data_IF_610722823407
#
_entry.id   IF_610722823407
#
_cell.length_a   1.000
_cell.length_b   1.000
_cell.length_c   1.000
_cell.angle_alpha   90.00
_cell.angle_beta   90.00
_cell.angle_gamma   90.00
#
_symmetry.space_group_name_H-M   'P 1'
#
loop_
_entity.id
_entity.type
_entity.pdbx_description
1 polymer ?
#
# COMPACT_ATOMS: atom_id res chain seq x y z
N UNK A 1 20.60 1.90 34.72
CA UNK A 1 20.83 3.14 33.80
C UNK A 1 19.16 3.47 33.43
N UNK A 2 18.50 4.51 33.55
CA UNK A 2 16.99 4.39 32.73
C UNK A 2 17.60 4.85 31.85
N UNK A 3 16.60 4.04 30.77
CA UNK A 3 16.06 4.27 29.45
C UNK A 3 14.99 5.75 29.53
N UNK A 4 15.72 6.55 29.72
CA UNK A 4 14.25 7.80 28.91
C UNK A 4 13.81 7.35 27.92
N UNK A 5 12.42 6.77 27.98
CA UNK A 5 11.72 7.15 26.37
C UNK A 5 11.96 8.67 26.15
N UNK A 6 12.59 8.57 25.28
CA UNK A 6 12.21 10.37 24.45
C UNK A 6 10.76 10.24 24.06
N UNK A 7 10.09 11.19 24.72
CA UNK A 7 9.01 11.57 23.88
C UNK A 7 9.17 12.38 22.93
N UNK A 8 9.01 12.00 21.88
CA UNK A 8 9.30 12.64 20.28
C UNK A 8 8.90 13.92 20.39
N UNK A 9 10.37 14.86 20.03
CA UNK A 9 10.52 16.11 20.45
C UNK A 9 9.51 16.63 19.66
N UNK A 10 8.47 17.09 19.85
CA UNK A 10 7.34 17.88 18.29
C UNK A 10 8.37 18.48 17.34
N UNK A 11 8.43 17.90 16.30
CA UNK A 11 9.31 18.20 15.15
C UNK A 11 8.78 19.72 15.09
N UNK A 12 9.51 20.65 14.97
CA UNK A 12 9.02 21.93 14.33
C UNK A 12 9.07 22.17 13.15
N UNK A 13 7.90 21.82 12.42
CA UNK A 13 7.56 21.79 11.23
C UNK A 13 8.14 23.17 10.12
N UNK A 14 8.76 22.66 8.94
CA UNK A 14 9.29 23.66 8.22
C UNK A 14 7.84 24.10 7.49
N UNK A 15 8.10 25.78 6.70
CA UNK A 15 6.92 26.52 6.20
C UNK A 15 6.58 25.26 5.09
N UNK A 16 7.27 24.65 4.30
CA UNK A 16 7.04 23.44 3.42
C UNK A 16 5.80 22.46 3.81
N UNK A 17 6.42 22.02 5.11
CA UNK A 17 5.43 20.78 5.60
C UNK A 17 4.32 21.53 6.47
N UNK A 18 4.46 22.66 6.85
CA UNK A 18 3.39 23.22 7.58
C UNK A 18 1.97 23.61 5.88
N UNK A 19 2.42 23.69 4.92
CA UNK A 19 1.98 23.94 3.34
C UNK A 19 1.24 22.47 3.32
N UNK A 20 1.63 21.87 2.83
CA UNK A 20 1.64 20.01 2.48
C UNK A 20 0.70 20.10 3.70
N UNK A 21 1.35 19.93 5.11
CA UNK A 21 -0.54 19.11 6.07
C UNK A 21 -1.21 20.43 5.94
N UNK A 22 -0.99 21.07 5.42
CA UNK A 22 -2.48 22.20 5.74
C UNK A 22 -3.33 21.77 4.29
N UNK A 23 -2.65 21.31 3.09
CA UNK A 23 -3.44 20.55 2.05
C UNK A 23 -4.03 19.75 1.96
N UNK A 24 -4.05 18.72 3.45
CA UNK A 24 -4.59 17.48 3.43
C UNK A 24 -6.17 17.70 2.85
N UNK A 25 -6.53 16.70 2.45
CA UNK A 25 -8.03 16.72 2.62
C UNK A 25 -8.22 14.99 3.00
N UNK A 26 -7.65 13.68 2.73
CA UNK A 26 -7.95 12.52 3.01
C UNK A 26 -7.74 12.44 4.61
N UNK A 27 -8.55 11.72 5.14
CA UNK A 27 -7.88 10.95 6.46
C UNK A 27 -6.48 10.32 6.45
N UNK A 28 -5.84 10.50 7.63
CA UNK A 28 -4.46 10.04 7.62
C UNK A 28 -4.99 9.28 8.59
N UNK A 29 -5.94 9.06 9.47
CA UNK A 29 -6.07 7.92 10.77
C UNK A 29 -4.96 8.36 11.64
N UNK A 30 -4.41 8.93 11.82
CA UNK A 30 -3.67 9.30 13.03
C UNK A 30 -4.28 9.72 14.37
N UNK A 31 -5.23 9.66 14.50
CA UNK A 31 -6.01 9.48 15.50
C UNK A 31 -6.64 8.04 16.09
N UNK A 32 -6.68 7.51 15.32
CA UNK A 32 -6.89 5.97 15.19
C UNK A 32 -5.47 5.43 15.41
N UNK A 33 -4.11 5.90 15.42
CA UNK A 33 -3.48 5.13 15.78
C UNK A 33 -2.99 5.52 17.20
N UNK A 34 -3.39 6.92 17.67
CA UNK A 34 -2.96 7.08 19.12
C UNK A 34 -4.36 6.35 20.10
N UNK A 35 -5.46 5.82 19.41
CA UNK A 35 -6.33 5.50 20.25
C UNK A 35 -6.15 3.53 20.18
N UNK A 36 -5.74 3.42 19.18
CA UNK A 36 -5.90 1.78 18.90
C UNK A 36 -4.44 1.19 18.56
N UNK A 37 -3.57 2.17 18.14
CA UNK A 37 -1.82 1.26 17.51
C UNK A 37 -1.56 0.63 18.99
N UNK A 38 -1.08 -0.67 19.22
CA UNK A 38 -0.47 -1.03 20.06
C UNK A 38 1.03 -0.96 19.25
N UNK A 39 2.19 -0.48 20.85
CA UNK A 39 3.15 0.35 20.63
C UNK A 39 4.36 -1.60 21.02
N UNK A 40 5.11 -2.19 20.20
CA UNK A 40 5.96 -2.80 20.68
C UNK A 40 7.06 -2.44 21.61
N UNK A 41 6.91 -3.83 22.87
CA UNK A 41 8.21 -3.66 23.67
C UNK A 41 9.47 -3.56 22.92
N UNK A 42 9.57 -3.60 21.65
CA UNK A 42 10.73 -4.28 21.24
C UNK A 42 11.05 -2.85 20.57
N UNK A 43 12.52 -2.37 20.39
CA UNK A 43 12.95 -1.31 20.38
C UNK A 43 13.73 -1.13 19.01
N UNK A 44 13.08 -0.46 17.59
CA UNK A 44 13.72 -0.95 16.44
C UNK A 44 15.10 0.11 16.48
N UNK A 45 16.11 -0.71 15.88
CA UNK A 45 17.48 0.07 15.41
C UNK A 45 18.47 0.12 14.24
N UNK A 46 19.34 0.64 13.95
CA UNK A 46 19.81 0.60 12.30
C UNK A 46 20.06 -1.14 12.26
N UNK A 47 20.17 -1.97 13.01
CA UNK A 47 20.65 -3.16 12.84
C UNK A 47 19.42 -3.68 12.18
N UNK A 48 18.28 -2.91 12.60
CA UNK A 48 16.66 -3.54 12.05
C UNK A 48 16.82 -3.17 10.55
N UNK A 49 17.56 -2.48 9.87
CA UNK A 49 17.39 -1.81 8.77
C UNK A 49 16.92 -3.03 7.59
N UNK A 50 15.98 -2.29 6.91
CA UNK A 50 16.03 -3.63 5.57
C UNK A 50 16.77 -2.94 4.81
N UNK A 51 17.61 -4.72 3.66
CA UNK A 51 18.36 -4.40 2.33
C UNK A 51 17.73 -3.22 1.83
N UNK A 52 18.56 -2.24 0.70
CA UNK A 52 18.24 -1.10 0.66
C UNK A 52 17.22 -1.35 -0.73
N UNK A 53 17.76 -2.96 -1.72
CA UNK A 53 17.20 -3.55 -2.77
C UNK A 53 15.48 -4.23 -2.30
N UNK A 54 15.58 -4.42 -1.09
CA UNK A 54 14.00 -4.48 -0.49
C UNK A 54 13.38 -3.32 0.08
N UNK A 55 13.49 -2.31 0.36
CA UNK A 55 13.47 -1.04 0.53
C UNK A 55 13.29 -0.14 -0.95
N UNK A 56 13.84 -0.34 -2.05
CA UNK A 56 13.87 0.07 -3.64
C UNK A 56 12.73 -0.71 -4.58
N UNK A 57 12.68 -1.84 -4.14
CA UNK A 57 11.40 -3.01 -4.70
C UNK A 57 10.41 -2.69 -3.87
N UNK A 58 10.20 -2.71 -2.63
CA UNK A 58 8.67 -2.03 -2.42
C UNK A 58 8.13 -0.47 -2.22
N UNK A 59 9.43 0.28 -2.56
CA UNK A 59 9.00 1.31 -2.68
C UNK A 59 8.52 1.98 -4.47
N UNK A 60 9.12 0.81 -5.42
CA UNK A 60 9.01 0.51 -6.72
C UNK A 60 7.33 0.38 -6.89
N UNK A 61 7.30 -0.84 -6.31
CA UNK A 61 5.62 -1.60 -5.92
C UNK A 61 4.69 -0.34 -5.38
N UNK A 62 5.33 0.41 -4.55
CA UNK A 62 4.21 1.35 -3.96
C UNK A 62 3.21 2.32 -5.04
N UNK A 63 4.51 2.78 -5.73
CA UNK A 63 4.21 3.66 -7.14
C UNK A 63 2.59 3.30 -7.73
N UNK A 64 2.34 1.36 -7.61
CA UNK A 64 1.38 1.02 -8.14
C UNK A 64 0.47 0.81 -7.23
N UNK A 65 0.60 0.94 -6.50
CA UNK A 65 -0.81 0.98 -5.37
C UNK A 65 -1.20 2.49 -5.51
N UNK A 66 -0.39 3.33 -5.06
CA UNK A 66 -0.45 5.00 -5.20
C UNK A 66 -1.57 5.21 -6.08
N UNK A 67 -1.43 5.03 -7.82
CA UNK A 67 -1.57 5.27 -9.13
C UNK A 67 -2.71 4.73 -8.87
N UNK A 68 -3.60 3.38 -8.28
CA UNK A 68 -4.46 2.91 -7.97
C UNK A 68 -5.84 3.92 -7.50
N UNK A 69 -5.29 4.66 -6.68
CA UNK A 69 -6.25 5.78 -5.71
C UNK A 69 -6.46 7.03 -7.03
N UNK A 70 -5.52 7.15 -8.16
CA UNK A 70 -6.20 8.07 -8.86
C UNK A 70 -7.64 8.27 -9.32
N UNK A 71 -7.78 9.58 -9.03
CA UNK A 71 -9.53 9.53 -9.56
C UNK A 71 -9.53 9.80 -11.11
N UNK A 72 -8.76 9.64 -11.76
CA UNK A 72 -8.55 9.76 -13.07
C UNK A 72 -8.75 8.21 -14.01
N UNK A 73 -9.29 7.97 -14.80
CA UNK A 73 -9.05 7.00 -15.74
C UNK A 73 -8.00 6.44 -15.99
N UNK A 74 -7.60 5.00 -15.50
CA UNK A 74 -6.37 4.37 -15.44
C UNK A 74 -5.96 4.05 -17.14
N UNK A 75 -6.87 4.04 -18.22
CA UNK A 75 -6.93 3.71 -19.66
C UNK A 75 -6.11 5.55 -19.93
N UNK A 76 -6.99 6.23 -19.35
CA UNK A 76 -6.65 7.62 -20.25
C UNK A 76 -5.15 7.94 -19.49
N UNK A 77 -4.55 7.65 -18.45
CA UNK A 77 -3.08 7.79 -17.30
C UNK A 77 -2.40 7.10 -18.39
N UNK A 78 -2.35 5.94 -18.53
CA UNK A 78 -1.54 5.28 -19.65
C UNK A 78 -1.27 5.45 -20.66
N UNK A 79 -2.43 6.26 -21.79
CA UNK A 79 -2.51 6.56 -23.25
C UNK A 79 -1.79 8.19 -23.09
N UNK A 80 -1.51 8.85 -22.31
CA UNK A 80 -1.11 10.27 -21.94
C UNK A 80 0.45 9.56 -20.89
N UNK A 81 0.96 8.63 -20.43
CA UNK A 81 1.56 7.98 -19.69
C UNK A 81 2.91 9.38 -19.78
N UNK A 82 3.23 9.22 -21.08
CA UNK A 82 4.67 9.98 -21.39
C UNK A 82 4.81 11.55 -20.70
N UNK A 83 3.89 12.18 -20.85
CA UNK A 83 3.67 13.36 -20.34
C UNK A 83 3.27 13.54 -18.86
N UNK A 84 2.44 12.30 -18.54
CA UNK A 84 2.32 11.99 -17.27
C UNK A 84 3.43 12.34 -15.86
N UNK A 85 4.69 11.52 -17.17
CA UNK A 85 5.64 11.37 -16.14
C UNK A 85 6.80 12.79 -15.91
N UNK A 86 6.39 13.31 -17.06
CA UNK A 86 6.94 14.71 -17.30
C UNK A 86 7.39 15.40 -15.70
N UNK A 87 8.67 16.14 -15.82
CA UNK A 87 8.41 17.24 -14.40
C UNK A 87 7.29 18.00 -14.10
N UNK A 88 7.05 18.42 -12.99
CA UNK A 88 5.48 18.89 -12.78
C UNK A 88 4.14 18.32 -12.89
N UNK A 89 4.27 17.06 -13.91
CA UNK A 89 3.30 16.64 -14.08
C UNK A 89 2.66 15.61 -12.66
N UNK A 90 1.48 14.57 -13.19
CA UNK A 90 1.16 14.44 -11.73
C UNK A 90 2.00 12.77 -11.45
N UNK A 91 2.70 12.20 -12.21
CA UNK A 91 3.35 11.04 -12.12
C UNK A 91 5.14 11.20 -11.92
N UNK A 92 5.17 13.33 -12.18
CA UNK A 92 6.58 13.03 -11.58
C UNK A 92 7.44 12.61 -10.29
N UNK A 93 8.39 11.37 -11.44
CA UNK A 93 9.22 10.83 -9.73
C UNK A 93 8.34 9.38 -10.07
N UNK A 94 7.32 8.84 -10.79
CA UNK A 94 6.87 7.52 -10.50
C UNK A 94 7.58 6.74 -11.72
N UNK A 95 9.28 6.43 -11.59
CA UNK A 95 10.20 5.86 -12.07
C UNK A 95 9.64 4.34 -13.02
N UNK A 96 9.24 3.73 -12.06
CA UNK A 96 8.38 2.26 -12.10
C UNK A 96 7.62 2.28 -13.23
N UNK A 97 6.54 2.83 -13.85
CA UNK A 97 5.53 3.25 -14.93
C UNK A 97 6.37 3.87 -16.33
N UNK A 98 7.72 3.79 -16.31
CA UNK A 98 8.21 4.01 -17.79
C UNK A 98 8.82 2.66 -18.63
N UNK A 99 8.24 1.64 -18.22
CA UNK A 99 8.31 0.42 -18.75
C UNK A 99 6.78 -0.58 -18.48
N UNK A 100 5.74 0.24 -18.19
CA UNK A 100 4.66 -0.22 -17.91
C UNK A 100 3.95 -0.04 -18.90
N UNK A 101 3.02 -1.37 -19.09
CA UNK A 101 2.04 -1.28 -20.02
C UNK A 101 0.51 -1.54 -19.80
N UNK A 102 -0.08 -0.73 -19.89
CA UNK A 102 -1.60 -1.14 -19.71
C UNK A 102 -2.48 -2.69 -20.19
N UNK A 103 -2.51 -3.56 -19.17
CA UNK A 103 -3.70 -4.21 -19.39
C UNK A 103 -5.11 -5.00 -19.39
N UNK A 104 -5.29 -4.02 -18.60
CA UNK A 104 -6.89 -3.89 -17.83
C UNK A 104 -7.25 -3.23 -16.72
N UNK A 105 -8.25 -2.36 -16.56
CA UNK A 105 -8.91 -1.85 -15.86
C UNK A 105 -9.97 -2.64 -15.66
N UNK A 106 -10.46 -2.77 -14.07
CA UNK A 106 -12.04 -3.23 -14.11
C UNK A 106 -12.56 -1.92 -12.38
N UNK A 107 -13.79 -2.53 -11.74
CA UNK A 107 -14.64 -1.77 -11.10
C UNK A 107 -15.54 -3.12 -10.32
N UNK A 108 -14.98 -3.03 -9.26
CA UNK A 108 -15.78 -3.86 -8.62
C UNK A 108 -17.31 -3.85 -8.58
N UNK A 109 -18.08 -4.88 -8.15
CA UNK A 109 -19.55 -4.40 -8.15
C UNK A 109 -20.29 -4.43 -6.65
N UNK A 110 -19.02 -3.59 -5.83
CA UNK A 110 -19.68 -3.18 -4.35
C UNK A 110 -18.92 -2.31 -4.14
N UNK A 111 -19.55 -1.51 -3.78
CA UNK A 111 -18.98 -0.04 -3.38
C UNK A 111 -17.77 0.52 -4.78
N UNK A 112 -18.07 0.32 -5.95
CA UNK A 112 -17.43 0.63 -7.03
C UNK A 112 -15.89 0.62 -6.96
N UNK A 113 -14.79 -0.02 -6.47
CA UNK A 113 -13.54 -0.29 -5.82
C UNK A 113 -12.72 -0.52 -7.25
N UNK A 114 -12.20 0.10 -7.63
CA UNK A 114 -11.51 0.14 -8.88
C UNK A 114 -10.41 -0.65 -8.59
N UNK A 115 -9.61 -1.38 -9.57
CA UNK A 115 -8.53 -1.93 -9.69
C UNK A 115 -7.79 -2.14 -10.88
N UNK A 116 -6.56 -2.27 -11.68
CA UNK A 116 -6.32 -2.32 -12.67
C UNK A 116 -4.60 -3.44 -13.01
N UNK A 117 -4.70 -3.63 -13.73
CA UNK A 117 -3.18 -4.89 -14.28
C UNK A 117 -2.33 -4.06 -15.15
N UNK A 118 -1.38 -4.12 -15.05
CA UNK A 118 -0.11 -3.59 -15.84
C UNK A 118 1.16 -4.22 -15.86
N UNK A 119 1.91 -4.49 -16.89
CA UNK A 119 2.71 -5.27 -17.44
C UNK A 119 3.75 -4.64 -17.50
N UNK A 120 5.31 -4.92 -16.76
CA UNK A 120 6.47 -3.94 -16.64
C UNK A 120 7.33 -5.03 -17.32
N UNK A 121 7.57 -4.38 -18.70
CA UNK A 121 8.15 -4.92 -19.81
C UNK A 121 9.75 -5.41 -19.68
N UNK A 122 10.54 -4.44 -19.03
CA UNK A 122 12.00 -5.23 -18.33
C UNK A 122 12.07 -5.72 -17.20
N UNK A 123 11.00 -5.25 -16.48
CA UNK A 123 11.35 -6.52 -14.71
C UNK A 123 10.65 -7.95 -15.41
N UNK A 124 10.09 -8.11 -16.27
CA UNK A 124 8.52 -9.32 -16.64
C UNK A 124 7.76 -9.48 -15.60
N UNK A 125 7.41 -8.18 -14.88
CA UNK A 125 6.03 -8.33 -14.01
C UNK A 125 4.88 -8.03 -14.12
N UNK A 126 3.95 -8.47 -14.11
CA UNK A 126 2.73 -8.43 -14.03
C UNK A 126 1.85 -8.08 -12.74
N UNK A 127 1.56 -7.32 -12.59
CA UNK A 127 1.14 -6.37 -11.53
C UNK A 127 0.13 -6.04 -11.48
N UNK A 128 -1.17 -6.39 -9.96
CA UNK A 128 -2.14 -6.24 -9.86
C UNK A 128 -2.86 -5.73 -8.76
N UNK A 129 -3.00 -4.35 -8.98
CA UNK A 129 -3.60 -3.08 -8.16
C UNK A 129 -4.82 -2.87 -8.00
N UNK A 130 -5.08 -2.88 -6.10
CA UNK A 130 -6.40 -2.61 -5.65
C UNK A 130 -6.66 -0.87 -5.54
N UNK A 131 -7.31 -0.74 -5.30
CA UNK A 131 -7.57 1.06 -4.55
C UNK A 131 -7.91 0.35 -3.38
N UNK A 132 -7.74 1.51 -1.98
CA UNK A 132 -8.96 1.59 -1.03
C UNK A 132 -9.73 2.52 -1.19
N UNK A 133 -10.91 2.83 -0.99
CA UNK A 133 -12.01 3.54 -0.82
C UNK A 133 -11.86 4.65 0.24
N UNK A 134 -12.07 6.17 -0.82
CA UNK A 134 -11.88 7.68 0.44
C UNK A 134 -13.19 7.32 1.20
N UNK A 135 -13.90 6.51 1.57
CA UNK A 135 -14.88 5.61 2.24
C UNK A 135 -14.60 5.04 3.38
N UNK A 136 -13.00 4.83 3.29
CA UNK A 136 -12.61 3.88 4.30
C UNK A 136 -12.80 4.28 5.52
N UNK A 137 -13.42 5.79 5.94
CA UNK A 137 -13.87 6.04 7.44
C UNK A 137 -15.00 5.40 7.43
N UNK A 138 -16.00 5.13 6.82
CA UNK A 138 -17.51 4.35 6.53
C UNK A 138 -17.15 2.51 6.78
N UNK A 139 -16.08 2.42 6.01
CA UNK A 139 -15.93 1.16 6.40
C UNK A 139 -15.54 0.72 7.69
N UNK A 140 -14.59 1.62 8.10
CA UNK A 140 -14.59 1.37 9.27
C UNK A 140 -15.33 1.64 10.98
N UNK A 141 -16.78 2.73 10.34
CA UNK A 141 -17.54 2.87 11.28
C UNK A 141 -18.51 1.38 10.85
N UNK A 142 -18.46 1.17 9.89
CA UNK A 142 -19.28 -0.16 9.76
C UNK A 142 -18.26 -1.75 10.57
N UNK A 143 -17.29 -1.32 11.53
CA UNK A 143 -16.58 -2.54 11.77
C UNK A 143 -17.75 -2.65 13.12
N UNK A 144 -19.05 -2.98 13.37
CA UNK A 144 -19.58 -3.78 13.92
C UNK A 144 -19.20 -4.88 13.25
N UNK A 145 -17.86 -5.23 13.54
CA UNK A 145 -16.56 -6.72 13.42
C UNK A 145 -17.96 -7.74 13.04
N UNK A 146 -18.47 -7.89 12.01
CA UNK A 146 -19.21 -9.21 11.55
C UNK A 146 -18.23 -10.01 10.98
N UNK A 147 -17.75 -10.98 11.32
CA UNK A 147 -16.64 -12.25 11.05
C UNK A 147 -17.65 -13.10 9.91
N UNK A 148 -17.16 -13.22 8.71
CA UNK A 148 -17.75 -13.95 8.02
C UNK A 148 -16.93 -15.35 7.57
N UNK A 149 -17.70 -16.41 7.99
CA UNK A 149 -17.13 -17.98 8.01
C UNK A 149 -16.61 -18.04 6.44
N UNK A 150 -15.03 -18.30 6.44
CA UNK A 150 -14.47 -18.32 5.37
C UNK A 150 -15.19 -19.22 4.42
N UNK A 151 -15.00 -19.79 2.99
CA UNK A 151 -15.35 -20.65 2.15
C UNK A 151 -14.15 -21.92 2.44
N UNK A 152 -12.92 -21.40 3.07
CA UNK A 152 -12.28 -22.93 3.43
C UNK A 152 -12.77 -23.56 4.89
N UNK A 153 -13.34 -22.93 5.40
CA UNK A 153 -14.21 -23.10 7.23
C UNK A 153 -12.55 -23.41 7.84
N UNK A 154 -11.87 -22.97 7.83
CA UNK A 154 -10.38 -22.73 8.66
C UNK A 154 -10.07 -21.72 9.82
N UNK A 155 -11.44 -20.73 8.91
CA UNK A 155 -11.24 -19.17 9.53
C UNK A 155 -12.32 -18.53 9.35
N UNK A 156 -12.32 -17.05 10.12
CA UNK A 156 -13.43 -16.16 9.35
C UNK A 156 -12.66 -15.08 8.74
N UNK A 157 -13.08 -14.17 8.16
CA UNK A 157 -13.05 -13.21 7.27
C UNK A 157 -13.71 -11.92 7.79
N UNK A 158 -13.56 -10.50 7.98
CA UNK A 158 -13.94 -9.42 7.90
C UNK A 158 -14.84 -9.31 6.65
N UNK A 159 -16.56 -9.43 6.93
CA UNK A 159 -17.39 -9.69 5.96
C UNK A 159 -17.50 -8.31 4.78
N UNK A 160 -16.94 -6.87 5.60
CA UNK A 160 -17.09 -5.52 4.49
C UNK A 160 -15.74 -6.44 3.66
N UNK A 161 -14.50 -6.55 3.86
CA UNK A 161 -13.49 -6.43 2.91
C UNK A 161 -13.85 -8.08 2.36
N UNK A 162 -14.61 -9.23 3.01
CA UNK A 162 -15.37 -10.25 1.51
C UNK A 162 -16.12 -9.89 0.65
N UNK A 163 -17.21 -9.02 1.28
CA UNK A 163 -17.84 -8.40 0.10
C UNK A 163 -17.31 -8.07 -0.67
N UNK A 164 -16.42 -6.67 -0.43
CA UNK A 164 -15.61 -5.66 -1.67
C UNK A 164 -14.39 -7.09 -2.48
N UNK A 165 -14.43 -7.83 -1.99
CA UNK A 165 -13.19 -9.14 -2.78
C UNK A 165 -14.26 -10.14 -3.34
N UNK A 166 -15.69 -10.26 -2.66
CA UNK A 166 -16.60 -10.86 -3.78
C UNK A 166 -17.05 -10.22 -5.16
N UNK A 167 -16.77 -9.00 -4.90
CA UNK A 167 -17.23 -7.44 -5.97
C UNK A 167 -16.20 -7.39 -7.35
N UNK A 168 -15.16 -8.10 -7.05
CA UNK A 168 -14.16 -7.59 -7.59
C UNK A 168 -13.60 -8.84 -8.42
N UNK A 169 -13.04 -10.09 -7.59
CA UNK A 169 -12.88 -11.29 -7.97
C UNK A 169 -12.30 -11.78 -9.08
N UNK A 170 -13.64 -11.78 -9.89
CA UNK A 170 -14.12 -12.21 -11.43
C UNK A 170 -13.14 -11.25 -12.26
N UNK A 171 -13.39 -10.20 -11.90
CA UNK A 171 -12.58 -9.40 -13.03
C UNK A 171 -10.92 -9.57 -12.99
N UNK A 172 -10.70 -9.36 -11.67
CA UNK A 172 -8.92 -9.61 -11.27
C UNK A 172 -8.55 -10.87 -11.59
N UNK A 173 -9.16 -11.84 -11.28
CA UNK A 173 -8.87 -13.21 -12.16
C UNK A 173 -8.67 -13.39 -14.18
N UNK A 174 -9.60 -12.58 -14.36
CA UNK A 174 -9.89 -12.11 -15.75
C UNK A 174 -8.59 -11.63 -16.21
N UNK A 175 -8.76 -10.33 -16.05
CA UNK A 175 -7.08 -9.85 -16.12
C UNK A 175 -5.98 -10.37 -15.92
N UNK A 176 -5.82 -10.80 -14.67
CA UNK A 176 -4.40 -11.73 -14.59
C UNK A 176 -4.20 -12.64 -16.20
N UNK A 177 -5.32 -13.62 -16.16
CA UNK A 177 -5.35 -14.32 -17.64
C UNK A 177 -5.16 -13.91 -18.63
N UNK A 178 -5.58 -12.68 -18.60
CA UNK A 178 -5.08 -11.83 -20.07
C UNK A 178 -3.94 -11.48 -19.77
N UNK A 179 -3.41 -10.85 -18.75
CA UNK A 179 -1.81 -10.47 -18.51
C UNK A 179 -0.92 -11.44 -19.13
N UNK A 180 -1.21 -12.78 -18.48
CA UNK A 180 -0.90 -14.14 -18.37
C UNK A 180 -0.37 -14.14 -20.30
N UNK A 181 -1.26 -14.77 -20.72
CA UNK A 181 -1.30 -14.88 -22.02
C UNK A 181 -0.91 -14.08 -22.90
N UNK A 182 -1.02 -12.36 -22.54
CA UNK A 182 -0.43 -11.57 -23.51
C UNK A 182 1.13 -11.00 -23.20
N UNK A 183 1.56 -11.63 -22.77
CA UNK A 183 3.00 -11.52 -22.04
C UNK A 183 4.01 -12.15 -21.37
N UNK A 184 5.17 -12.16 -21.54
CA UNK A 184 6.07 -12.74 -21.05
C UNK A 184 6.58 -12.58 -19.54
N UNK A 185 5.88 -12.98 -18.81
CA UNK A 185 5.50 -12.72 -17.38
C UNK A 185 6.34 -13.77 -16.77
N UNK A 186 7.16 -13.44 -16.17
CA UNK A 186 8.47 -13.61 -15.00
C UNK A 186 7.78 -14.51 -13.52
N UNK A 187 6.82 -12.91 -13.08
CA UNK A 187 6.65 -12.70 -11.91
C UNK A 187 4.87 -12.03 -11.42
N UNK A 188 4.32 -12.69 -10.60
CA UNK A 188 2.94 -12.19 -10.94
C UNK A 188 3.09 -11.14 -9.15
N UNK A 189 3.02 -9.99 -9.29
CA UNK A 189 2.92 -9.17 -8.54
C UNK A 189 1.67 -8.89 -7.72
N UNK A 190 1.10 -8.81 -6.37
CA UNK A 190 -0.40 -8.70 -5.87
C UNK A 190 0.13 -7.35 -4.71
N UNK A 191 -0.74 -6.19 -5.29
CA UNK A 191 -0.45 -5.01 -4.36
C UNK A 191 -2.01 -4.33 -4.32
N UNK A 192 -1.58 -3.44 -3.25
CA UNK A 192 -3.04 -2.30 -2.62
C UNK A 192 -2.41 -1.77 -1.47
N UNK A 193 -2.94 -0.40 -1.35
CA UNK A 193 -2.55 0.25 -0.27
C UNK A 193 -3.81 0.24 0.20
N UNK A 194 -4.49 0.72 1.86
CA UNK A 194 -5.26 0.78 3.10
C UNK A 194 -6.10 -0.65 2.65
N UNK A 195 -7.76 -0.64 2.06
CA UNK A 195 -8.84 -1.57 2.28
C UNK A 195 -7.99 -2.87 0.67
N UNK A 196 -7.68 -1.46 -0.16
CA UNK A 196 -7.09 -2.34 -0.90
C UNK A 196 -5.95 -3.57 -0.55
N UNK A 197 -4.92 -3.15 0.06
CA UNK A 197 -4.13 -4.33 0.89
C UNK A 197 -4.89 -5.73 1.05
N UNK A 198 -6.36 -5.19 1.98
CA UNK A 198 -7.02 -6.42 2.34
C UNK A 198 -7.76 -7.23 1.50
N UNK A 199 -8.07 -7.05 -0.10
CA UNK A 199 -8.59 -7.06 -1.23
C UNK A 199 -7.28 -8.06 -1.76
N UNK A 200 -5.81 -7.35 -1.58
CA UNK A 200 -4.84 -8.35 -2.32
C UNK A 200 -4.60 -9.46 -1.50
N UNK A 201 -4.87 -9.20 -0.36
CA UNK A 201 -4.82 -10.50 0.54
C UNK A 201 -5.38 -11.82 0.44
N UNK A 202 -6.71 -11.43 0.35
CA UNK A 202 -7.78 -12.41 -0.10
C UNK A 202 -7.59 -12.46 -1.27
N UNK A 203 -7.25 -11.97 -2.11
CA UNK A 203 -6.89 -12.47 -3.96
C UNK A 203 -5.91 -13.53 -3.60
N UNK A 204 -4.71 -13.41 -3.21
CA UNK A 204 -3.99 -14.00 -2.80
C UNK A 204 -3.99 -15.13 -2.19
N UNK A 205 -4.55 -15.19 -1.17
CA UNK A 205 -5.61 -16.34 -0.58
C UNK A 205 -6.26 -17.54 -1.54
N UNK A 206 -6.71 -16.57 -1.81
CA UNK A 206 -7.90 -17.93 -3.38
C UNK A 206 -6.89 -18.28 -4.20
N UNK A 207 -5.73 -17.43 -4.41
CA UNK A 207 -4.87 -18.04 -5.91
C UNK A 207 -4.27 -19.39 -5.11
N UNK A 208 -3.78 -19.43 -3.75
CA UNK A 208 -2.73 -20.31 -3.50
C UNK A 208 -4.13 -21.17 -2.99
N UNK A 209 -4.71 -21.05 -2.39
CA UNK A 209 -5.80 -22.21 -2.19
C UNK A 209 -6.51 -22.85 -3.68
N UNK A 210 -6.38 -22.44 -4.92
CA UNK A 210 -6.98 -22.80 -5.94
C UNK A 210 -6.49 -22.54 -7.30
N UNK A 211 -5.03 -23.09 -7.64
CA UNK A 211 -4.23 -22.66 -8.68
C UNK A 211 -5.12 -22.61 -10.15
N UNK A 212 -6.17 -23.42 -10.32
CA UNK A 212 -6.94 -23.71 -11.34
C UNK A 212 -7.33 -21.77 -11.83
N UNK A 213 -7.40 -21.16 -10.79
CA UNK A 213 -8.07 -20.13 -10.75
C UNK A 213 -7.60 -19.03 -11.96
N UNK A 214 -5.82 -19.11 -12.01
CA UNK A 214 -5.00 -18.50 -12.88
C UNK A 214 -3.95 -19.54 -12.80
N UNK A 215 -3.17 -19.30 -14.15
CA UNK A 215 -2.48 -20.62 -14.80
C UNK A 215 -0.85 -20.13 -14.33
N UNK A 216 -0.56 -20.05 -12.98
CA UNK A 216 0.66 -19.41 -12.46
C UNK A 216 2.07 -20.51 -11.83
N UNK A 217 1.11 -21.81 -12.09
CA UNK A 217 1.92 -22.83 -11.99
C UNK A 217 3.59 -22.48 -11.11
N UNK A 218 4.30 -22.57 -11.27
CA UNK A 218 5.77 -22.56 -10.53
C UNK A 218 6.15 -20.68 -10.52
N UNK A 219 5.41 -20.44 -11.47
CA UNK A 219 5.35 -18.24 -11.51
C UNK A 219 6.05 -17.62 -9.83
N UNK A 220 6.80 -17.41 -9.95
CA UNK A 220 6.97 -16.27 -8.45
C UNK A 220 5.59 -15.66 -8.45
N UNK A 221 4.91 -15.29 -6.63
CA UNK A 221 4.44 -14.24 -6.68
C UNK A 221 5.10 -13.90 -5.83
N UNK A 222 4.46 -12.44 -5.85
CA UNK A 222 4.95 -11.56 -4.37
C UNK A 222 3.63 -10.69 -4.49
N UNK A 223 3.51 -10.13 -2.55
CA UNK A 223 2.17 -9.62 -2.14
C UNK A 223 3.44 -8.60 -1.39
N UNK A 224 2.71 -7.27 -2.08
CA UNK A 224 3.16 -5.49 -1.35
C UNK A 224 2.01 -5.19 -1.04
N UNK A 225 1.58 -5.06 0.38
CA UNK A 225 0.92 -3.71 0.66
C UNK A 225 1.04 -2.76 2.14
N UNK A 226 0.48 -2.09 1.70
CA UNK A 226 0.98 -0.56 2.30
C UNK A 226 -0.55 -0.28 3.34
N UNK A 227 -0.21 -0.51 4.83
CA UNK A 227 -1.23 0.26 5.55
C UNK A 227 -2.79 -0.82 5.42
N UNK A 228 -2.27 -1.81 5.29
CA UNK A 228 -3.20 -2.85 5.47
C UNK A 228 -3.77 -3.14 6.73
N UNK A 229 -5.60 -3.25 6.79
CA UNK A 229 -6.05 -3.42 7.79
C UNK A 229 -5.82 -4.87 8.19
N UNK A 230 -6.31 -5.49 9.36
CA UNK A 230 -6.17 -7.19 9.67
C UNK A 230 -7.45 -7.68 9.11
N UNK A 231 -7.59 -8.39 8.16
CA UNK A 231 -8.72 -8.83 7.40
C UNK A 231 -9.29 -10.37 7.73
N UNK A 232 -8.35 -10.98 8.23
CA UNK A 232 -8.50 -12.35 9.16
C UNK A 232 -8.72 -12.96 10.15
N UNK A 233 -9.26 -13.58 10.68
CA UNK A 233 -9.26 -14.19 11.89
C UNK A 233 -7.85 -15.24 12.23
N UNK A 234 -7.31 -15.59 13.52
CA UNK A 234 -6.18 -16.58 13.69
C UNK A 234 -5.89 -17.54 12.89
N UNK A 235 -7.34 -18.31 12.64
CA UNK A 235 -7.47 -19.65 12.06
C UNK A 235 -7.20 -18.94 10.77
N UNK A 236 -7.75 -18.47 10.39
CA UNK A 236 -7.83 -17.86 8.51
C UNK A 236 -6.37 -17.52 8.37
N UNK A 237 -5.70 -16.60 9.09
CA UNK A 237 -3.77 -16.27 8.90
C UNK A 237 -3.51 -17.54 9.19
N UNK A 238 -3.68 -18.86 10.27
CA UNK A 238 -2.73 -19.36 10.32
C UNK A 238 -2.72 -20.49 8.87
N UNK A 239 -3.94 -20.33 8.37
CA UNK A 239 -4.53 -21.25 7.14
C UNK A 239 -3.39 -20.45 5.95
N UNK A 240 -3.35 -18.94 5.96
CA UNK A 240 -2.75 -18.62 4.93
C UNK A 240 -1.06 -19.06 5.30
N UNK A 241 -1.18 -19.30 5.74
CA UNK A 241 0.51 -19.94 6.49
C UNK A 241 0.82 -21.32 6.15
N UNK A 242 -0.11 -22.16 6.49
CA UNK A 242 -0.11 -23.25 5.63
C UNK A 242 -0.39 -23.33 4.52
N UNK A 243 -0.45 -22.40 3.69
CA UNK A 243 -1.07 -22.48 1.92
C UNK A 243 0.57 -22.02 1.38
N UNK A 244 0.91 -20.60 2.32
CA UNK A 244 2.17 -20.30 1.59
C UNK A 244 3.88 -21.49 1.95
N UNK A 245 3.49 -22.05 3.00
CA UNK A 245 4.63 -23.02 3.50
C UNK A 245 4.05 -23.79 2.15
N UNK A 246 3.08 -24.94 2.07
CA UNK A 246 3.15 -25.86 1.10
C UNK A 246 3.20 -25.12 -0.77
N UNK A 247 3.29 -23.83 -0.85
CA UNK A 247 3.92 -23.30 -2.24
C UNK A 247 4.96 -23.70 -2.04
N UNK A 248 5.93 -23.07 -0.67
CA UNK A 248 7.48 -23.18 -0.97
C UNK A 248 8.13 -24.41 -1.44
N UNK A 249 7.21 -25.33 0.00
CA UNK A 249 7.73 -26.85 -0.23
C UNK A 249 7.54 -27.46 -2.31
N UNK A 250 6.74 -27.01 -2.14
CA UNK A 250 6.44 -27.32 -3.85
C UNK A 250 7.04 -26.85 -4.97
N UNK A 251 7.53 -25.60 -5.17
CA UNK A 251 7.73 -24.55 -5.84
C UNK A 251 9.04 -23.53 -5.84
N UNK A 252 9.65 -24.33 -4.43
CA UNK A 252 10.99 -23.43 -3.65
C UNK A 252 10.85 -21.99 -3.18
N UNK A 253 11.33 -21.81 -2.15
CA UNK A 253 11.72 -20.80 -0.87
C UNK A 253 11.06 -19.24 -1.44
N UNK A 254 11.83 -19.05 -2.50
CA UNK A 254 11.11 -18.00 -3.74
C UNK A 254 10.05 -17.71 -3.87
N UNK A 255 9.20 -18.87 -4.18
CA UNK A 255 8.19 -19.18 -5.13
C UNK A 255 6.88 -18.03 -4.67
N UNK A 256 7.11 -17.59 -3.54
CA UNK A 256 6.15 -16.58 -2.88
C UNK A 256 6.88 -15.93 -1.85
N UNK A 257 6.66 -14.56 -2.12
CA UNK A 257 7.34 -13.10 -0.76
C UNK A 257 6.20 -12.56 -0.57
N UNK A 258 6.48 -12.02 0.94
CA UNK A 258 5.11 -10.93 1.16
C UNK A 258 5.84 -10.15 2.30
N UNK A 259 5.60 -8.87 1.59
CA UNK A 259 5.93 -7.56 2.51
C UNK A 259 4.77 -6.73 2.75
N UNK A 260 4.26 -6.27 3.80
CA UNK A 260 3.55 -5.88 4.28
C UNK A 260 3.93 -4.68 5.13
N UNK A 261 3.96 -3.34 4.71
CA UNK A 261 4.44 -1.95 5.48
C UNK A 261 3.39 -1.52 5.95
N UNK A 262 4.09 -1.48 7.17
CA UNK A 262 3.01 -0.60 8.54
C UNK A 262 4.04 1.30 8.51
N UNK A 263 3.19 2.03 8.82
CA UNK A 263 3.71 3.80 8.86
C UNK A 263 3.72 4.28 10.16
N UNK A 264 4.41 5.03 9.99
CA UNK A 264 4.63 5.56 11.86
C UNK A 264 3.13 6.36 11.50
N UNK A 265 2.45 6.39 12.71
CA UNK A 265 1.15 7.59 12.91
C UNK A 265 0.41 7.14 12.10
N UNK A 266 0.37 6.15 11.42
CA UNK A 266 -1.32 5.49 10.68
C UNK A 266 -1.56 4.72 11.53
N UNK A 267 -3.14 4.63 11.45
CA UNK A 267 -3.66 3.80 12.42
C UNK A 267 -4.89 2.66 11.84
N UNK A 268 -4.26 2.19 10.54
CA UNK A 268 -5.15 1.72 9.96
C UNK A 268 -4.95 0.08 10.20
N UNK A 269 -3.87 0.04 10.28
CA UNK A 269 -3.45 -1.80 10.64
C UNK A 269 -3.52 -2.09 11.86
N UNK A 270 -3.83 -0.80 12.56
CA UNK A 270 -4.39 -1.33 13.98
C UNK A 270 -6.13 -1.73 14.28
N UNK A 271 -6.44 -1.98 12.75
CA UNK A 271 -8.06 -2.31 12.34
C UNK A 271 -8.32 -3.14 11.59
N UNK A 272 -9.31 -4.24 12.16
CA UNK A 272 -10.12 -4.43 13.61
C UNK A 272 -8.90 -4.25 14.52
N UNK A 273 -9.33 -4.33 15.73
CA UNK A 273 -8.80 -4.65 16.86
C UNK A 273 -8.37 -5.95 17.50
N UNK A 274 -6.81 -6.76 17.56
CA UNK A 274 -6.53 -7.77 17.84
C UNK A 274 -7.56 -8.62 19.05
N UNK A 275 -7.54 -7.82 19.95
CA UNK A 275 -8.89 -8.17 20.73
C UNK A 275 -10.13 -8.64 20.38
N UNK A 276 -10.46 -8.95 19.10
CA UNK A 276 -11.82 -9.03 18.44
C UNK A 276 -11.32 -10.63 17.45
N UNK A 277 -10.04 -11.02 17.90
CA UNK A 277 -9.40 -12.20 17.22
C UNK A 277 -8.64 -12.13 15.60
N UNK A 278 -8.97 -10.83 15.32
CA UNK A 278 -8.05 -10.47 13.70
C UNK A 278 -6.39 -10.43 13.75
N UNK A 279 -5.86 -10.88 12.93
CA UNK A 279 -4.58 -10.94 12.96
C UNK A 279 -4.00 -10.19 11.34
N UNK A 280 -2.64 -10.11 11.55
CA UNK A 280 -2.48 -9.82 10.30
C UNK A 280 -1.49 -11.23 9.50
N UNK A 281 -1.88 -11.25 8.29
CA UNK A 281 -1.50 -12.15 7.22
C UNK A 281 0.05 -12.78 6.81
N UNK A 282 0.76 -11.34 6.68
CA UNK A 282 2.22 -10.96 6.27
C UNK A 282 2.82 -11.52 7.27
N UNK A 283 3.64 -12.53 7.42
CA UNK A 283 5.14 -12.87 8.70
C UNK A 283 6.18 -11.59 8.77
N UNK A 284 6.22 -10.97 7.47
CA UNK A 284 7.55 -10.42 6.85
C UNK A 284 6.87 -9.12 6.73
N UNK A 285 6.72 -8.31 7.91
CA UNK A 285 6.11 -6.73 8.10
C UNK A 285 7.43 -6.14 7.97
N UNK A 286 7.33 -4.50 7.69
CA UNK A 286 8.25 -4.19 7.59
C UNK A 286 7.50 -2.64 8.62
N UNK A 287 8.68 -1.62 9.06
CA UNK A 287 8.01 -0.03 9.53
C UNK A 287 8.33 0.86 9.22
N UNK A 288 8.36 1.51 8.19
CA UNK A 288 8.23 2.90 7.46
C UNK A 288 8.30 3.49 8.37
N UNK A 289 9.63 4.67 9.03
CA UNK A 289 9.63 6.08 9.57
C UNK A 289 10.49 6.79 8.67
N UNK A 290 10.01 8.22 8.67
CA UNK A 290 11.10 8.91 8.38
C UNK A 290 12.34 8.74 7.11
N UNK A 291 11.87 8.06 6.13
CA UNK A 291 12.67 7.65 5.05
C UNK A 291 13.45 6.38 5.11
N UNK A 292 13.22 5.39 6.19
CA UNK A 292 13.79 4.63 6.64
C UNK A 292 13.05 3.40 6.51
N UNK A 293 13.20 1.97 6.18
CA UNK A 293 12.46 0.88 6.13
C UNK A 293 13.10 -0.05 7.30
N UNK A 294 12.84 -0.16 8.19
CA UNK A 294 12.93 -1.40 9.03
C UNK A 294 12.06 -2.58 9.19
N UNK A 295 13.15 -3.76 9.30
CA UNK A 295 12.00 -5.17 9.12
C UNK A 295 11.71 -5.17 10.77
N UNK A 296 10.72 -5.43 10.83
CA UNK A 296 9.89 -5.76 12.22
C UNK A 296 10.04 -7.17 12.42
N UNK A 297 10.54 -7.54 13.76
CA UNK A 297 11.05 -9.44 14.20
C UNK A 297 9.84 -9.79 13.95
N UNK A 298 9.73 -10.94 13.26
CA UNK A 298 8.32 -11.95 13.39
C UNK A 298 7.56 -11.77 14.75
N UNK A 299 7.91 -11.94 15.83
CA UNK A 299 7.77 -12.01 16.77
C UNK A 299 6.55 -10.57 17.44
N UNK A 300 7.16 -9.91 16.72
CA UNK A 300 6.43 -8.31 16.54
C UNK A 300 5.34 -8.01 15.92
N UNK A 301 5.25 -9.31 14.82
CA UNK A 301 4.63 -8.66 13.80
C UNK A 301 2.90 -8.26 13.85
N UNK A 302 2.33 -8.26 15.21
CA UNK A 302 1.03 -8.05 15.55
C UNK A 302 0.92 -6.47 15.88
N UNK A 303 1.79 -5.95 16.48
CA UNK A 303 2.16 -4.66 16.71
C UNK A 303 2.17 -3.57 15.23
N UNK A 304 1.74 -2.19 15.63
CA UNK A 304 1.76 -1.57 14.56
C UNK A 304 2.31 -0.27 14.68
N UNK A 305 3.10 0.03 16.06
CA UNK A 305 3.68 0.98 16.40
C UNK A 305 5.29 1.15 17.28
N UNK A 306 6.37 1.26 16.82
CA UNK A 306 7.51 0.86 17.20
C UNK A 306 8.35 1.79 17.65
N UNK A 307 8.97 2.57 18.99
CA UNK A 307 10.16 3.18 19.13
C UNK A 307 11.27 2.16 18.78
N UNK A 308 12.18 3.78 17.78
CA UNK A 308 13.07 3.58 17.07
C UNK A 308 14.38 4.56 18.00
N UNK A 309 15.32 3.76 18.11
CA UNK A 309 17.26 4.16 18.90
C UNK A 309 17.63 5.25 18.29
N UNK A 310 17.70 6.13 18.30
CA UNK A 310 18.60 7.64 17.99
C UNK A 310 20.31 6.78 18.37
N UNK A 311 20.72 6.82 16.84
CA UNK A 311 22.29 6.18 17.17
C UNK A 311 23.19 7.53 17.93
N UNK A 312 23.27 7.51 19.24
CA UNK A 312 23.77 8.08 20.30
C UNK A 312 25.61 8.74 19.82
N UNK A 313 25.89 7.91 18.79
CA UNK A 313 27.05 7.75 18.41
C UNK A 313 27.19 8.69 17.32
N UNK A 314 26.70 9.33 17.02
CA UNK A 314 26.91 10.31 16.06
C UNK A 314 26.58 12.03 16.35
N UNK A 315 27.37 12.66 15.91
CA UNK A 315 26.83 14.18 15.77
C UNK A 315 25.80 14.30 15.83
N UNK A 316 25.12 15.17 15.80
CA UNK A 316 23.53 15.65 16.61
C UNK A 316 23.42 16.67 15.16
N UNK A 317 24.26 17.43 14.88
CA UNK A 317 24.37 17.94 13.17
C UNK A 317 24.69 16.75 11.94
N UNK A 318 24.95 15.77 12.25
CA UNK A 318 24.95 14.84 10.38
C UNK A 318 23.52 13.35 10.72
N UNK A 319 23.08 13.82 12.39
CA UNK A 319 22.19 12.69 12.33
C UNK A 319 21.06 13.75 11.62
N UNK A 320 20.00 12.27 10.52
CA UNK A 320 19.05 12.50 10.09
C UNK A 320 18.62 14.30 8.93
N UNK A 321 19.00 13.78 7.66
CA UNK A 321 17.96 15.01 7.02
C UNK A 321 16.88 14.93 7.63
N UNK A 322 16.26 16.46 8.27
CA UNK A 322 14.52 16.82 8.63
C UNK A 322 13.84 15.64 7.94
N UNK A 323 13.11 15.05 8.71
CA UNK A 323 12.15 13.72 7.87
C UNK A 323 11.26 14.49 6.74
N UNK A 324 10.98 14.18 5.92
CA UNK A 324 10.12 14.65 4.89
C UNK A 324 8.74 14.98 5.84
N UNK A 325 8.40 13.79 6.02
CA UNK A 325 7.17 13.81 6.52
C UNK A 325 6.94 13.56 7.91
N UNK A 326 7.10 14.84 8.96
CA UNK A 326 7.23 14.32 10.19
C UNK A 326 6.62 13.68 11.45
N UNK A 327 5.07 14.03 10.62
CA UNK A 327 3.83 13.32 11.36
C UNK A 327 3.59 12.46 11.10
N UNK A 328 4.16 11.38 10.16
CA UNK A 328 3.72 10.02 9.43
C UNK A 328 2.01 10.48 8.23
N UNK A 329 1.17 9.15 8.72
CA UNK A 329 0.12 8.88 8.60
C UNK A 329 -0.04 8.22 7.51
N UNK A 330 -1.29 7.73 6.83
CA UNK A 330 -1.97 6.48 5.93
C UNK A 330 -1.50 7.28 4.73
N UNK A 331 -1.22 8.18 4.45
CA UNK A 331 -0.87 8.55 3.14
C UNK A 331 0.59 8.84 3.17
N UNK A 332 1.96 8.47 3.49
CA UNK A 332 3.15 8.84 3.59
C UNK A 332 3.66 7.74 3.62
N UNK A 333 3.50 6.97 2.45
CA UNK A 333 4.25 5.39 2.41
C UNK A 333 5.59 5.50 1.06
N UNK A 334 6.66 5.24 1.29
CA UNK A 334 7.87 5.35 0.68
C UNK A 334 8.56 6.41 0.39
N UNK A 335 8.48 7.50 2.01
CA UNK A 335 8.80 8.85 1.35
C UNK A 335 8.00 9.74 0.32
N UNK A 336 6.56 8.94 -0.21
CA UNK A 336 5.70 10.27 -1.24
C UNK A 336 4.63 10.88 -0.29
N UNK A 337 4.00 11.87 -0.83
CA UNK A 337 2.94 12.27 -0.52
C UNK A 337 1.36 11.65 -1.45
N UNK A 338 0.96 10.80 -0.90
CA UNK A 338 0.09 10.31 -1.83
C UNK A 338 -0.91 10.86 -2.29
N UNK A 339 -0.96 12.79 -1.41
CA UNK A 339 -2.65 13.37 -1.78
C UNK A 339 -1.88 14.08 -2.47
N UNK A 340 -0.31 14.55 -2.92
CA UNK A 340 0.28 15.41 -4.18
C UNK A 340 -0.39 14.72 -5.50
N UNK A 341 -0.28 13.30 -5.73
CA UNK A 341 -0.23 12.72 -6.86
C UNK A 341 -2.13 12.89 -7.04
N UNK A 342 -2.99 13.04 -5.73
CA UNK A 342 -4.69 12.76 -6.29
C UNK A 342 -4.78 14.24 -6.12
N UNK A 343 -4.49 15.30 -5.73
CA UNK A 343 -4.74 16.34 -5.66
C UNK A 343 -4.12 16.99 -7.92
N UNK A 344 -3.36 16.54 -7.87
CA UNK A 344 -3.00 16.85 -9.14
C UNK A 344 -3.46 16.24 -10.14
N UNK A 345 -4.08 14.78 -10.03
CA UNK A 345 -5.16 13.85 -11.15
C UNK A 345 -6.32 14.71 -11.07
N UNK A 346 -6.38 15.45 -9.63
CA UNK A 346 -7.65 16.20 -10.08
C UNK A 346 -7.82 16.94 -10.67
N UNK A 347 -6.89 18.22 -10.66
CA UNK A 347 -6.61 19.06 -11.82
C UNK A 347 -6.68 18.34 -13.18
N UNK A 348 -6.12 17.52 -13.50
CA UNK A 348 -6.31 16.91 -14.90
C UNK A 348 -7.57 16.67 -15.27
N UNK A 349 -8.49 16.09 -14.45
CA UNK A 349 -9.56 15.01 -14.50
C UNK A 349 -10.66 16.78 -14.75
N UNK A 350 -10.52 17.97 -13.65
CA UNK A 350 -11.16 18.64 -13.95
C UNK A 350 -10.39 19.37 -15.33
N UNK A 351 -9.59 19.69 -15.45
CA UNK A 351 -8.88 20.51 -17.28
C UNK A 351 -9.37 19.39 -18.12
N UNK A 352 -9.97 18.27 -18.37
CA UNK A 352 -10.61 17.39 -19.43
C UNK A 352 -11.81 17.17 -19.21
N UNK A 353 -12.39 17.28 -18.25
CA UNK A 353 -14.09 17.77 -18.13
C UNK A 353 -14.66 19.66 -18.96
N UNK A 354 -13.39 20.26 -18.58
CA UNK A 354 -13.55 21.92 -19.02
C UNK A 354 -13.79 21.74 -20.51
N UNK A 355 -12.68 20.86 -21.45
CA UNK A 355 -12.85 21.11 -22.39
C UNK A 355 -11.32 21.51 -23.13
N UNK A 356 -10.88 21.30 -24.50
CA UNK A 356 -9.97 22.18 -24.71
C UNK A 356 -8.27 21.52 -24.58
N UNK A 357 -7.30 21.96 -24.57
CA UNK A 357 -5.83 21.47 -24.32
C UNK A 357 -6.12 20.87 -22.52
N UNK A 358 -6.60 20.11 -21.90
CA UNK A 358 -5.98 19.79 -20.90
C UNK A 358 -4.68 19.73 -20.14
N UNK A 359 -3.69 19.67 -20.91
CA UNK A 359 -2.68 20.01 -20.41
C UNK A 359 -1.98 21.47 -20.20
N UNK A 360 -2.50 21.64 -20.95
CA UNK A 360 -2.54 23.46 -20.27
C UNK A 360 -3.25 24.10 -19.22
N UNK A 361 -5.02 23.38 -19.58
CA UNK A 361 -5.34 23.73 -18.42
C UNK A 361 -4.90 23.27 -17.25
N UNK A 362 -3.78 22.47 -16.89
CA UNK A 362 -3.19 21.61 -15.63
C UNK A 362 -2.29 22.18 -15.45
N UNK A 363 -1.31 22.86 -16.53
CA UNK A 363 -0.20 23.71 -16.27
C UNK A 363 -0.53 25.37 -15.77
N UNK A 364 -1.49 26.00 -16.02
CA UNK A 364 -2.12 27.13 -15.36
C UNK A 364 -2.24 26.90 -13.87
N UNK A 365 -3.22 25.85 -13.95
CA UNK A 365 -3.97 25.55 -12.33
C UNK A 365 -2.84 25.17 -11.51
N UNK A 366 -1.68 24.08 -11.92
CA UNK A 366 -0.26 23.94 -11.37
C UNK A 366 0.35 25.06 -10.93
N UNK A 367 0.76 25.98 -11.57
CA UNK A 367 1.50 27.78 -11.45
C UNK A 367 0.55 28.37 -10.35
N UNK A 368 -0.69 28.56 -10.62
CA UNK A 368 -1.64 28.81 -9.46
C UNK A 368 -1.28 28.33 -8.72
N UNK A 369 -2.00 27.28 -8.21
CA UNK A 369 -0.78 26.28 -6.81
C UNK A 369 0.28 27.16 -6.36
N UNK A 370 1.43 27.31 -6.79
CA UNK A 370 2.57 27.33 -6.57
C UNK A 370 2.89 28.94 -6.65
N UNK A 371 2.35 29.59 -7.35
CA UNK A 371 2.48 31.27 -7.41
C UNK A 371 1.49 31.63 -5.67
N UNK A 372 1.00 31.16 -5.15
CA UNK A 372 -0.01 31.23 -3.98
C UNK A 372 0.83 30.63 -3.05
N UNK A 373 1.89 29.70 -3.28
CA UNK A 373 3.02 29.48 -1.84
C UNK A 373 3.97 30.75 -1.50
#
# INVERSE_FOLDING_TARGET
MSLRSLRPSKYVLSEEQKRMYASEKLMNFRWIAKVMATYSPYTLSPADFAPAEVQQYISSIGQFAEVAYSVMPVEFLFENLTTMLEPTFPLEGYESFRDAIFVAAFVGRVADVPGYITYRSQAKQLIVAFTGTASAMQAFYDIRALKHSHPSRRGKVHSGFWKLYKGIKAFALEGIRKGLAQHDVQELVITGHSMGGAVSQLLLLDILRDENLVPVGSLPIKLVVFGAPRSGTKGLVKYWGELVDKRREKCGEDSIIEYSVKTYNDGVPALPPRYFGYRHYVQTPFYFLHGNLYRIPPSESEYTSFHVSSDESKDPEKLVSLPIHPRGGHNYYNGRDMEKLLRRANWVDRAIKKGGDWKEGYRVRFEKYNNHK
#
